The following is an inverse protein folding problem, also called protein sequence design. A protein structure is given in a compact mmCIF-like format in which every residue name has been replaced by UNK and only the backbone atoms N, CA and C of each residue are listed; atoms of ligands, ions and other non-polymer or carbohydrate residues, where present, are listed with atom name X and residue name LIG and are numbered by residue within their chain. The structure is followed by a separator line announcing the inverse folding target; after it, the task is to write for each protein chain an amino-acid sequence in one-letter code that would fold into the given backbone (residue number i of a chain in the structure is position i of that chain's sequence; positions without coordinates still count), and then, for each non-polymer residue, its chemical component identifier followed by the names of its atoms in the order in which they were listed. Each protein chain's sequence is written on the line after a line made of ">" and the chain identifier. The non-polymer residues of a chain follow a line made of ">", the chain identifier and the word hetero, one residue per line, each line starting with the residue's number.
data_IF_175215341562
#
_entry.id   IF_175215341562
#
_cell.length_a   1.000
_cell.length_b   1.000
_cell.length_c   1.000
_cell.angle_alpha   90.00
_cell.angle_beta   90.00
_cell.angle_gamma   90.00
#
_symmetry.space_group_name_H-M   'P 1'
#
loop_
_entity.id
_entity.type
_entity.pdbx_description
1 polymer ?
#
# COMPACT_ATOMS: atom_id res chain seq x y z
N UNK A 1 45.27 22.95 -71.52
CA UNK A 1 45.15 22.08 -72.74
C UNK A 1 45.65 21.23 -71.79
N UNK A 2 45.20 20.31 -71.46
CA UNK A 2 44.71 18.83 -71.31
C UNK A 2 44.01 18.31 -70.74
N UNK A 3 43.12 17.37 -70.96
CA UNK A 3 41.49 16.25 -70.84
C UNK A 3 42.55 15.46 -70.64
N UNK A 4 42.05 14.85 -68.87
CA UNK A 4 42.24 13.72 -68.19
C UNK A 4 40.79 13.41 -67.62
N UNK A 5 40.40 11.86 -68.41
CA UNK A 5 39.71 10.95 -68.42
C UNK A 5 39.30 10.52 -66.75
N UNK A 6 37.87 10.76 -66.47
CA UNK A 6 38.25 10.09 -65.03
C UNK A 6 36.68 9.07 -65.11
N UNK A 7 37.71 7.59 -64.89
CA UNK A 7 36.91 6.24 -64.78
C UNK A 7 36.16 5.91 -64.09
N UNK A 8 34.60 5.85 -64.51
CA UNK A 8 33.18 5.00 -63.65
C UNK A 8 33.73 3.83 -62.70
N UNK A 9 34.16 3.87 -61.51
CA UNK A 9 33.88 2.51 -61.49
C UNK A 9 32.82 1.97 -60.89
N UNK A 10 31.79 1.08 -61.12
CA UNK A 10 30.29 0.30 -61.07
C UNK A 10 30.60 -0.26 -59.71
N UNK A 11 29.54 -0.09 -58.38
CA UNK A 11 29.73 -0.64 -57.45
C UNK A 11 28.39 -1.28 -57.82
N UNK A 12 28.15 -2.67 -57.45
CA UNK A 12 26.91 -3.26 -57.49
C UNK A 12 26.48 -3.34 -56.08
N UNK A 13 24.63 -3.35 -56.11
CA UNK A 13 24.36 -2.90 -54.37
C UNK A 13 24.31 -4.10 -53.96
N UNK A 14 25.07 -4.27 -52.82
CA UNK A 14 24.88 -5.61 -51.95
C UNK A 14 23.59 -5.29 -50.79
N UNK A 15 22.81 -6.13 -51.29
CA UNK A 15 21.66 -6.88 -50.32
C UNK A 15 22.15 -6.69 -48.75
N UNK A 16 21.60 -5.24 -48.17
CA UNK A 16 21.63 -5.41 -46.56
C UNK A 16 20.09 -5.96 -46.39
N UNK A 17 20.28 -7.20 -45.86
CA UNK A 17 19.22 -7.84 -45.05
C UNK A 17 19.00 -6.87 -43.63
N UNK A 18 17.71 -6.65 -43.90
CA UNK A 18 17.11 -5.56 -42.74
C UNK A 18 16.89 -6.50 -41.35
N UNK A 19 17.71 -6.85 -40.56
CA UNK A 19 17.77 -7.89 -39.77
C UNK A 19 16.66 -6.50 -38.54
N UNK A 20 15.32 -6.11 -38.61
CA UNK A 20 14.43 -5.94 -37.91
C UNK A 20 13.95 -6.33 -36.89
N UNK A 21 14.73 -7.20 -35.64
CA UNK A 21 14.54 -7.62 -34.33
C UNK A 21 13.29 -6.85 -34.22
N UNK A 22 12.19 -7.34 -34.11
CA UNK A 22 10.87 -6.70 -33.87
C UNK A 22 10.85 -6.98 -32.35
N UNK A 23 11.25 -5.88 -31.49
CA UNK A 23 11.55 -5.97 -29.80
C UNK A 23 9.22 -5.62 -30.02
N UNK A 24 8.79 -7.31 -30.09
CA UNK A 24 7.64 -7.13 -28.76
C UNK A 24 7.64 -6.20 -27.92
N UNK A 25 7.01 -5.27 -27.99
CA UNK A 25 7.10 -4.68 -26.66
C UNK A 25 5.73 -5.56 -26.53
N UNK A 26 5.82 -6.40 -25.06
CA UNK A 26 4.79 -6.95 -24.11
C UNK A 26 4.25 -6.17 -23.63
N UNK A 27 2.70 -5.48 -23.74
CA UNK A 27 2.14 -4.89 -23.33
C UNK A 27 1.93 -5.55 -22.34
N UNK A 28 2.11 -5.46 -20.97
CA UNK A 28 1.82 -6.08 -19.78
C UNK A 28 0.08 -5.61 -19.81
N UNK A 29 -0.48 -6.96 -20.40
CA UNK A 29 -1.85 -6.72 -19.96
C UNK A 29 -2.24 -6.19 -18.65
N UNK A 30 -2.91 -5.38 -18.36
CA UNK A 30 -2.98 -4.85 -16.76
C UNK A 30 -4.05 -6.36 -15.96
N UNK A 31 -3.29 -7.08 -15.24
CA UNK A 31 -3.71 -7.90 -14.59
C UNK A 31 -5.03 -7.23 -13.62
N UNK A 32 -6.27 -7.49 -13.92
CA UNK A 32 -7.38 -7.26 -13.68
C UNK A 32 -7.24 -7.80 -12.38
N UNK A 33 -7.52 -7.20 -10.87
CA UNK A 33 -7.75 -8.06 -9.94
C UNK A 33 -8.60 -6.49 -8.98
N UNK A 34 -9.07 -7.77 -8.47
CA UNK A 34 -9.94 -7.20 -6.96
C UNK A 34 -9.41 -7.59 -6.25
N UNK A 35 -9.80 -6.72 -4.64
CA UNK A 35 -9.72 -7.62 -3.02
C UNK A 35 -10.97 -6.33 -2.22
N UNK A 36 -11.68 -7.21 -1.00
CA UNK A 36 -12.23 -7.25 -0.30
C UNK A 36 -12.48 -7.33 0.99
N UNK A 37 -12.53 -6.51 1.85
CA UNK A 37 -12.19 -7.59 3.54
C UNK A 37 -12.10 -6.58 4.42
N UNK A 38 -11.83 -6.83 5.50
CA UNK A 38 -11.38 -5.67 7.02
C UNK A 38 -9.65 -5.21 6.52
N UNK A 39 -10.35 -3.99 7.19
CA UNK A 39 -8.98 -2.73 7.39
C UNK A 39 -8.82 -2.11 9.19
N UNK A 40 -7.93 -1.93 8.84
CA UNK A 40 -7.51 -1.30 10.55
C UNK A 40 -6.42 -0.74 10.60
N UNK A 41 -6.17 0.03 11.13
CA UNK A 41 -4.80 1.34 11.27
C UNK A 41 -5.07 1.38 12.06
N UNK A 42 -3.56 2.33 12.61
CA UNK A 42 -3.38 3.09 14.25
C UNK A 42 -1.48 3.70 13.34
N UNK A 43 -1.78 4.56 13.98
CA UNK A 43 -0.67 6.18 13.87
C UNK A 43 -0.16 6.45 15.00
N UNK A 44 0.80 7.37 15.06
CA UNK A 44 1.60 7.58 15.95
C UNK A 44 0.67 9.21 16.77
N UNK A 45 -0.25 9.64 15.61
CA UNK A 45 -0.94 10.86 16.15
C UNK A 45 -1.87 10.89 17.26
N UNK A 46 -2.06 11.72 18.03
CA UNK A 46 -2.92 11.79 18.89
C UNK A 46 -4.48 11.63 18.56
N UNK A 47 -5.29 11.03 18.88
CA UNK A 47 -6.98 10.81 18.41
C UNK A 47 -7.46 12.18 18.82
N UNK A 48 -8.10 12.83 17.47
CA UNK A 48 -8.20 11.91 16.19
C UNK A 48 -7.24 13.33 15.38
N UNK A 49 -6.79 11.72 14.86
CA UNK A 49 -5.66 12.82 13.93
C UNK A 49 -6.36 13.21 12.67
N UNK A 50 -5.43 14.45 12.85
CA UNK A 50 -5.97 15.48 11.76
C UNK A 50 -6.11 14.90 10.22
N UNK A 51 -5.46 14.14 9.62
CA UNK A 51 -4.70 13.62 8.08
C UNK A 51 -6.61 13.03 8.12
N UNK A 52 -7.03 12.72 8.92
CA UNK A 52 -8.88 12.07 8.53
C UNK A 52 -9.45 13.09 8.08
N UNK A 53 -9.41 14.35 8.83
CA UNK A 53 -10.66 15.24 8.72
C UNK A 53 -9.84 16.94 8.12
N UNK A 54 -8.74 16.19 7.27
CA UNK A 54 -8.22 17.51 6.39
C UNK A 54 -7.51 17.45 5.04
N UNK A 55 -8.30 15.99 4.86
CA UNK A 55 -7.66 15.41 3.31
C UNK A 55 -6.20 15.45 3.17
N UNK A 56 -5.15 14.84 4.48
CA UNK A 56 -3.87 14.66 4.86
C UNK A 56 -3.05 15.91 4.33
N UNK A 57 -3.35 17.48 4.65
CA UNK A 57 -3.24 18.56 4.91
C UNK A 57 -2.52 19.27 5.75
N UNK A 58 -3.32 19.07 6.86
CA UNK A 58 -2.78 19.65 8.29
C UNK A 58 -1.43 19.06 8.35
N UNK A 59 -0.61 19.64 9.37
CA UNK A 59 0.23 19.02 10.50
C UNK A 59 0.16 17.84 11.31
N UNK A 60 0.34 16.80 11.43
CA UNK A 60 0.31 15.89 12.09
C UNK A 60 0.69 16.45 13.55
N UNK A 61 0.57 15.50 14.38
CA UNK A 61 0.25 15.81 15.68
C UNK A 61 1.75 15.91 16.09
N UNK A 62 2.66 15.33 15.69
CA UNK A 62 4.22 15.01 16.27
C UNK A 62 4.78 15.77 14.76
N UNK A 63 6.32 15.74 15.09
CA UNK A 63 7.77 16.04 13.61
C UNK A 63 7.09 15.21 11.88
N UNK A 64 6.06 13.92 12.83
CA UNK A 64 6.18 12.90 11.48
C UNK A 64 4.95 11.79 11.96
N UNK A 65 4.34 11.44 10.70
CA UNK A 65 3.54 10.32 10.84
C UNK A 65 4.19 8.83 10.62
N UNK A 66 4.14 8.39 11.43
CA UNK A 66 4.64 6.80 11.11
C UNK A 66 2.91 5.92 11.35
N UNK A 67 2.61 5.06 10.59
CA UNK A 67 1.49 4.30 10.11
C UNK A 67 1.05 2.74 10.14
N UNK A 68 0.61 2.41 10.70
CA UNK A 68 0.55 0.80 10.19
C UNK A 68 -0.69 0.50 9.28
N UNK A 69 -1.02 0.07 8.09
CA UNK A 69 -2.42 -0.40 7.85
C UNK A 69 -2.19 -1.92 7.58
N UNK A 70 -3.27 -2.36 7.89
CA UNK A 70 -3.51 -4.02 8.26
C UNK A 70 -5.10 -4.65 7.00
N UNK A 71 -5.02 -5.40 5.80
CA UNK A 71 -5.93 -5.71 5.42
C UNK A 71 -6.09 -7.02 5.78
N UNK A 72 -7.30 -7.77 5.94
CA UNK A 72 -7.45 -9.30 5.76
C UNK A 72 -8.30 -9.37 4.15
N UNK A 73 -8.04 -9.86 3.46
CA UNK A 73 -8.86 -10.02 1.99
C UNK A 73 -9.60 -11.43 2.72
N UNK A 74 -11.25 -11.45 2.53
CA UNK A 74 -11.99 -11.80 2.71
C UNK A 74 -12.62 -12.66 1.20
N UNK A 75 -12.52 -11.93 0.55
CA UNK A 75 -12.61 -12.03 -1.62
C UNK A 75 -11.33 -11.41 -1.98
N UNK A 76 -10.50 -12.21 -2.61
CA UNK A 76 -9.19 -11.93 -3.35
C UNK A 76 -9.05 -12.44 -4.42
N UNK A 77 -9.04 -11.63 -5.82
CA UNK A 77 -8.21 -12.16 -6.90
C UNK A 77 -7.49 -11.45 -7.99
N UNK A 78 -6.80 -12.19 -8.10
CA UNK A 78 -5.46 -11.18 -9.55
C UNK A 78 -5.37 -12.30 -10.52
N UNK A 79 -5.44 -11.90 -11.63
CA UNK A 79 -5.40 -13.05 -12.96
C UNK A 79 -5.43 -14.65 -12.78
N UNK A 80 -6.48 -14.77 -12.62
CA UNK A 80 -7.28 -16.01 -11.62
C UNK A 80 -6.51 -16.80 -10.25
N UNK A 81 -5.62 -16.05 -10.10
CA UNK A 81 -5.20 -16.58 -8.30
C UNK A 81 -6.09 -16.00 -7.39
N UNK A 82 -6.45 -16.73 -6.58
CA UNK A 82 -7.17 -16.82 -5.22
C UNK A 82 -6.42 -16.15 -4.54
N UNK A 83 -7.11 -14.93 -3.52
CA UNK A 83 -5.90 -14.46 -2.96
C UNK A 83 -7.12 -14.37 -1.48
N UNK A 84 -8.17 -15.25 -1.94
CA UNK A 84 -8.88 -15.29 0.26
C UNK A 84 -8.15 -15.66 1.06
N UNK A 85 -8.34 -14.91 2.27
CA UNK A 85 -7.78 -15.57 3.59
C UNK A 85 -6.36 -15.13 3.93
N UNK A 86 -6.02 -14.45 3.23
CA UNK A 86 -4.30 -13.78 3.01
C UNK A 86 -4.64 -12.32 3.91
N UNK A 87 -3.87 -11.81 4.55
CA UNK A 87 -3.53 -10.44 5.03
C UNK A 87 -2.46 -10.40 4.39
N UNK A 88 -2.77 -8.11 4.45
CA UNK A 88 -1.42 -7.70 4.06
C UNK A 88 -0.77 -6.79 5.04
N UNK A 89 0.04 -6.27 5.01
CA UNK A 89 0.33 -4.74 5.72
C UNK A 89 0.84 -3.53 4.71
N UNK A 90 0.77 -2.64 5.05
CA UNK A 90 1.07 -1.25 4.83
C UNK A 90 1.81 -0.47 6.30
N UNK A 91 3.29 0.01 5.67
CA UNK A 91 4.20 0.70 6.90
C UNK A 91 4.62 2.11 6.25
N UNK A 92 4.31 2.88 6.94
CA UNK A 92 4.06 4.46 5.97
C UNK A 92 5.01 4.94 7.16
N UNK A 93 6.12 5.91 6.74
CA UNK A 93 6.18 7.12 7.62
C UNK A 93 6.54 8.07 6.21
N UNK A 94 5.73 9.27 6.71
CA UNK A 94 5.34 10.58 6.23
C UNK A 94 6.79 11.72 7.00
N UNK A 95 7.00 12.98 6.03
CA UNK A 95 7.07 14.50 6.87
C UNK A 95 5.80 14.53 7.95
N UNK A 96 5.96 16.03 8.37
CA UNK A 96 4.73 16.92 9.13
C UNK A 96 3.73 16.91 8.32
N UNK A 97 3.53 16.99 6.96
CA UNK A 97 2.06 17.36 6.39
C UNK A 97 2.42 16.09 5.04
N UNK A 98 1.44 14.61 5.38
CA UNK A 98 1.27 13.87 5.09
C UNK A 98 0.83 14.10 3.10
N UNK A 99 0.19 14.63 2.96
CA UNK A 99 -0.12 15.56 1.41
C UNK A 99 0.98 15.93 0.66
N UNK A 100 2.24 16.30 1.38
CA UNK A 100 3.68 16.36 0.57
C UNK A 100 4.43 15.58 0.22
N UNK A 101 4.34 13.83 0.50
CA UNK A 101 4.43 13.10 -0.27
C UNK A 101 5.50 12.48 0.60
N UNK A 102 6.24 12.24 -0.16
CA UNK A 102 8.21 12.35 0.70
C UNK A 102 7.82 10.47 1.25
N UNK A 103 7.06 9.94 2.05
CA UNK A 103 6.72 8.95 2.34
C UNK A 103 7.68 7.86 1.98
N UNK A 104 8.02 7.33 3.15
CA UNK A 104 9.25 5.85 3.60
C UNK A 104 7.72 4.89 2.99
N UNK A 105 7.84 4.33 2.55
CA UNK A 105 6.62 3.22 2.47
C UNK A 105 7.21 1.60 2.30
N UNK A 106 6.61 0.55 3.08
CA UNK A 106 7.07 -0.79 2.96
C UNK A 106 6.14 -2.15 3.10
N UNK A 107 6.18 -2.77 2.71
CA UNK A 107 5.27 -4.06 2.87
C UNK A 107 5.17 -5.04 3.06
N UNK A 108 4.08 -5.86 4.42
CA UNK A 108 4.13 -7.49 4.40
C UNK A 108 3.08 -7.95 3.81
N UNK A 109 3.63 -9.44 3.20
CA UNK A 109 2.60 -10.18 2.62
C UNK A 109 2.63 -11.36 3.77
N UNK A 110 1.20 -12.11 3.57
CA UNK A 110 1.03 -13.08 4.71
C UNK A 110 1.98 -14.30 4.20
N UNK A 111 3.05 -15.07 5.12
CA UNK A 111 4.14 -16.17 4.55
C UNK A 111 2.91 -17.15 3.81
N UNK A 112 2.24 -17.18 5.00
CA UNK A 112 1.02 -18.68 4.09
C UNK A 112 0.99 -18.78 2.46
N UNK A 113 0.99 -17.52 2.17
CA UNK A 113 0.44 -17.41 0.89
C UNK A 113 1.64 -18.26 -0.28
N UNK A 114 1.43 -19.13 -1.00
CA UNK A 114 2.18 -20.01 -2.18
C UNK A 114 2.73 -18.64 -3.05
N UNK A 115 3.37 -19.36 -4.20
CA UNK A 115 4.57 -18.79 -5.04
C UNK A 115 3.63 -17.59 -5.52
N UNK A 116 2.34 -18.37 -6.43
CA UNK A 116 1.23 -17.40 -7.00
C UNK A 116 0.72 -16.39 -6.28
N UNK A 117 0.27 -16.90 -5.68
CA UNK A 117 -0.20 -15.71 -4.41
C UNK A 117 0.78 -14.75 -3.77
N UNK A 118 2.08 -15.07 -3.57
CA UNK A 118 2.70 -14.31 -3.20
C UNK A 118 3.18 -13.21 -4.61
N UNK A 119 3.40 -13.42 -5.53
CA UNK A 119 4.06 -12.85 -6.70
C UNK A 119 2.66 -11.41 -7.20
N UNK A 120 1.21 -12.07 -7.09
CA UNK A 120 0.20 -11.60 -7.36
C UNK A 120 0.03 -10.69 -5.86
N UNK A 121 0.17 -10.77 -4.95
CA UNK A 121 0.10 -9.89 -3.85
C UNK A 121 0.90 -8.43 -3.65
N UNK A 122 2.12 -9.29 -4.32
CA UNK A 122 3.34 -8.14 -3.89
C UNK A 122 3.08 -7.34 -4.91
N UNK A 123 2.61 -7.40 -6.27
CA UNK A 123 2.34 -6.88 -7.18
C UNK A 123 1.80 -5.63 -7.10
N UNK A 124 0.62 -6.15 -6.29
CA UNK A 124 -0.50 -5.65 -5.69
C UNK A 124 -0.42 -4.72 -5.05
N UNK A 125 0.24 -5.02 -3.63
CA UNK A 125 0.77 -4.01 -2.67
C UNK A 125 2.00 -2.89 -2.78
N UNK A 126 3.02 -3.04 -3.33
CA UNK A 126 3.82 -2.58 -4.23
C UNK A 126 3.89 -1.64 -4.94
N UNK A 127 2.40 -1.80 -5.22
CA UNK A 127 2.25 -0.58 -6.62
C UNK A 127 2.24 -1.14 -7.95
N UNK A 128 2.61 -2.21 -7.92
CA UNK A 128 3.00 -2.33 -9.42
C UNK A 128 1.67 -2.46 -10.55
N UNK A 129 1.03 -3.78 -9.69
CA UNK A 129 -0.09 -3.44 -10.58
C UNK A 129 -1.43 -2.69 -10.41
N UNK A 130 -1.23 -1.21 -10.33
CA UNK A 130 -1.79 -0.29 -10.00
C UNK A 130 -3.29 -0.03 -9.01
N UNK A 131 -4.20 0.59 -9.62
CA UNK A 131 -5.02 0.63 -8.66
C UNK A 131 -4.34 2.17 -7.34
N UNK A 132 -5.55 1.79 -6.34
CA UNK A 132 -5.38 2.46 -4.89
C UNK A 132 -3.61 2.42 -4.71
N UNK A 133 -2.97 1.05 -4.44
CA UNK A 133 -1.35 0.94 -3.94
C UNK A 133 -0.44 1.56 -5.35
N UNK A 134 -1.43 1.79 -6.16
CA UNK A 134 -0.29 2.23 -7.27
C UNK A 134 -0.27 3.73 -7.07
N UNK A 135 -1.74 4.58 -6.81
CA UNK A 135 -1.72 5.31 -6.85
C UNK A 135 -0.84 6.58 -5.84
N UNK A 136 -0.82 5.62 -4.73
CA UNK A 136 0.02 6.25 -3.18
C UNK A 136 1.58 5.74 -3.77
N UNK A 137 1.85 4.69 -4.16
CA UNK A 137 3.30 4.66 -5.06
C UNK A 137 3.54 5.38 -5.93
N UNK A 138 2.86 6.15 -6.60
CA UNK A 138 3.29 6.86 -7.41
C UNK A 138 3.60 8.70 -6.89
N UNK A 139 2.43 9.08 -6.56
CA UNK A 139 2.35 10.22 -6.06
C UNK A 139 3.09 10.72 -4.59
N UNK A 140 3.13 9.81 -3.82
CA UNK A 140 3.70 9.48 -2.24
C UNK A 140 4.99 9.09 -1.82
N UNK A 141 5.40 8.25 -2.38
CA UNK A 141 6.56 7.37 -2.19
C UNK A 141 7.53 7.72 -2.90
N UNK A 142 8.64 8.21 -2.11
CA UNK A 142 9.98 8.36 -2.45
C UNK A 142 11.15 7.37 -2.38
N UNK A 143 10.69 6.67 -0.93
CA UNK A 143 11.66 5.66 -0.16
C UNK A 143 10.89 4.26 -0.46
N UNK A 144 10.57 3.11 -0.89
CA UNK A 144 10.27 2.41 -0.75
C UNK A 144 11.37 0.92 -0.37
N UNK A 145 10.34 0.38 0.82
CA UNK A 145 11.54 -0.46 1.59
C UNK A 145 11.62 -1.89 1.33
N UNK A 146 10.49 -2.45 -0.18
CA UNK A 146 10.11 -3.84 -0.04
C UNK A 146 9.30 -4.21 -0.08
N UNK A 147 9.07 -5.48 -0.14
CA UNK A 147 7.68 -6.61 0.24
C UNK A 147 9.01 -7.39 1.28
N UNK A 148 8.25 -7.62 2.62
CA UNK A 148 8.86 -8.95 3.07
C UNK A 148 7.50 -10.13 3.00
N UNK A 149 7.32 -10.97 3.75
CA UNK A 149 6.87 -12.05 3.74
C UNK A 149 7.04 -12.43 5.28
N UNK A 150 5.63 -12.35 6.08
CA UNK A 150 5.99 -13.04 7.55
C UNK A 150 4.65 -13.51 7.59
N UNK A 151 4.27 -14.33 9.21
CA UNK A 151 3.30 -14.42 9.68
C UNK A 151 2.34 -13.03 9.88
N UNK A 152 0.74 -12.69 9.94
CA UNK A 152 0.40 -12.29 9.77
C UNK A 152 -0.95 -12.18 11.00
N UNK A 153 -1.02 -12.50 12.06
CA UNK A 153 -1.76 -12.67 13.14
C UNK A 153 -2.73 -11.21 13.54
N UNK A 154 -3.96 -11.64 12.52
CA UNK A 154 -5.53 -10.32 12.45
C UNK A 154 -6.13 -10.97 13.46
N UNK A 155 -6.94 -9.95 14.16
CA UNK A 155 -7.50 -10.28 15.89
C UNK A 155 -8.68 -9.03 15.58
N UNK A 156 -10.09 -10.03 15.44
CA UNK A 156 -11.24 -8.86 15.27
C UNK A 156 -12.01 -9.33 16.29
N UNK A 157 -12.56 -9.45 17.55
CA UNK A 157 -13.69 -9.09 18.54
C UNK A 157 -14.54 -8.05 19.01
N UNK A 158 -15.71 -8.05 18.62
CA UNK A 158 -16.76 -6.70 18.67
C UNK A 158 -16.27 -5.41 18.08
N UNK A 159 -15.58 -4.42 19.06
CA UNK A 159 -15.55 -3.04 18.86
C UNK A 159 -13.33 -3.22 18.63
N UNK A 160 -13.21 -4.35 19.24
CA UNK A 160 -11.08 -4.77 19.35
C UNK A 160 -11.19 -5.34 18.27
N UNK A 161 -10.08 -4.93 17.89
CA UNK A 161 -8.74 -4.99 16.62
C UNK A 161 -7.05 -5.01 17.50
N UNK A 162 -7.00 -6.04 16.82
CA UNK A 162 -5.23 -6.18 17.09
C UNK A 162 -4.37 -6.77 15.72
N UNK A 163 -3.16 -6.86 15.67
CA UNK A 163 -2.25 -7.38 14.99
C UNK A 163 -0.94 -7.44 15.56
N UNK A 164 -0.18 -8.67 14.94
CA UNK A 164 1.62 -8.91 15.67
C UNK A 164 1.72 -9.83 14.30
N UNK A 165 2.38 -8.92 13.96
CA UNK A 165 3.89 -9.73 12.73
C UNK A 165 4.49 -9.52 13.59
N UNK A 166 5.59 -10.46 13.99
CA UNK A 166 6.84 -10.94 14.79
C UNK A 166 7.81 -9.95 13.71
N UNK A 167 8.65 -8.99 15.02
CA UNK A 167 9.72 -8.56 14.03
C UNK A 167 9.49 -7.27 13.65
N UNK A 168 8.37 -7.07 13.26
CA UNK A 168 7.89 -5.90 12.34
C UNK A 168 7.15 -4.85 12.89
N UNK A 169 5.90 -5.08 13.26
CA UNK A 169 5.03 -4.14 14.25
C UNK A 169 3.99 -5.02 15.22
N UNK A 170 3.46 -4.53 16.09
CA UNK A 170 2.19 -5.00 16.60
C UNK A 170 1.33 -3.90 17.20
N UNK A 171 0.15 -3.79 16.85
CA UNK A 171 -0.64 -2.59 17.96
C UNK A 171 -2.25 -3.40 18.05
N UNK A 172 -2.83 -2.88 19.22
CA UNK A 172 -4.05 -3.03 19.46
C UNK A 172 -4.57 -1.80 19.33
N UNK A 173 -6.26 -1.81 19.03
CA UNK A 173 -6.83 -0.54 18.94
C UNK A 173 -8.31 -1.13 19.31
N UNK A 174 -9.61 -0.36 20.12
CA UNK A 174 -10.23 -0.39 20.47
C UNK A 174 -11.43 0.69 19.70
N UNK A 175 -12.85 0.35 19.19
CA UNK A 175 -13.49 1.79 18.53
C UNK A 175 -13.94 2.30 19.57
N UNK A 176 -14.42 3.41 19.84
CA UNK A 176 -14.66 4.10 20.86
C UNK A 176 -16.43 3.95 20.65
N UNK A 177 -16.75 3.18 21.46
CA UNK A 177 -18.13 3.05 21.92
C UNK A 177 -19.31 4.44 21.47
N UNK A 178 -20.46 4.83 20.96
CA UNK A 178 -21.68 5.86 21.01
C UNK A 178 -22.20 5.12 21.88
N UNK A 179 -22.86 6.26 22.76
CA UNK A 179 -23.56 6.19 23.68
C UNK A 179 -25.09 6.07 23.70
N UNK A 180 -25.26 6.03 22.04
CA UNK A 180 -26.94 5.63 21.33
C UNK A 180 -27.37 4.46 21.50
N UNK A 181 -26.69 3.82 22.18
CA UNK A 181 -26.97 2.53 22.50
C UNK A 181 -27.11 1.11 21.19
N UNK A 182 -26.58 1.79 20.11
CA UNK A 182 -26.55 0.73 19.07
C UNK A 182 -25.36 -0.30 18.97
N UNK A 183 -24.43 -0.19 19.88
CA UNK A 183 -23.14 -0.79 20.21
C UNK A 183 -22.42 -0.61 19.44
N UNK A 184 -22.19 0.15 18.26
CA UNK A 184 -21.57 1.10 17.49
C UNK A 184 -20.14 2.16 17.59
N UNK A 185 -18.90 1.59 17.23
CA UNK A 185 -18.19 3.01 17.46
C UNK A 185 -19.12 3.98 16.88
N UNK A 186 -18.23 5.49 16.95
CA UNK A 186 -17.89 6.68 16.27
C UNK A 186 -17.96 6.27 14.51
N UNK A 187 -18.31 6.62 13.84
CA UNK A 187 -18.03 7.09 12.67
C UNK A 187 -17.71 8.78 11.87
N UNK A 188 -16.51 8.56 11.33
CA UNK A 188 -16.19 9.80 10.34
C UNK A 188 -16.83 9.53 9.10
N UNK A 189 -17.37 10.14 8.38
CA UNK A 189 -18.11 9.82 7.03
C UNK A 189 -18.03 10.65 6.29
N UNK A 190 -17.77 9.99 4.68
CA UNK A 190 -16.87 10.69 3.60
C UNK A 190 -15.79 11.60 3.54
N UNK A 191 -14.80 10.84 3.98
CA UNK A 191 -13.43 10.94 3.99
C UNK A 191 -12.67 10.62 2.61
N UNK A 192 -11.88 11.34 2.21
CA UNK A 192 -11.17 10.81 1.43
C UNK A 192 -10.00 9.71 1.55
N UNK A 193 -10.06 8.62 2.39
CA UNK A 193 -9.14 7.56 2.95
C UNK A 193 -8.73 6.42 1.86
N UNK A 194 -8.33 6.08 1.35
CA UNK A 194 -8.23 5.19 0.41
C UNK A 194 -8.69 3.78 0.73
N UNK A 195 -8.76 3.34 2.23
CA UNK A 195 -9.38 2.09 2.39
C UNK A 195 -10.77 2.09 2.66
N UNK A 196 -11.49 3.21 2.82
CA UNK A 196 -12.82 3.22 3.08
C UNK A 196 -12.97 4.96 3.15
N UNK A 197 -14.38 5.36 2.37
CA UNK A 197 -14.79 6.92 2.81
C UNK A 197 -15.75 6.88 3.95
N UNK A 198 -16.00 5.96 4.78
CA UNK A 198 -16.57 6.05 6.16
C UNK A 198 -15.72 4.93 7.22
N UNK A 199 -15.22 5.64 8.41
CA UNK A 199 -13.97 4.90 8.91
C UNK A 199 -14.79 4.61 10.26
N UNK A 200 -14.64 3.84 11.24
CA UNK A 200 -14.91 3.53 12.72
C UNK A 200 -13.81 4.04 13.49
N UNK A 201 -13.71 5.09 14.34
CA UNK A 201 -12.98 5.65 15.01
C UNK A 201 -12.48 5.09 16.07
N UNK A 202 -11.21 4.78 16.64
CA UNK A 202 -10.53 3.90 17.60
C UNK A 202 -9.41 4.57 18.19
N UNK A 203 -8.95 3.90 19.74
CA UNK A 203 -8.02 4.53 20.13
C UNK A 203 -7.30 3.20 20.44
N UNK A 204 -5.90 3.17 20.61
CA UNK A 204 -4.85 2.15 20.55
C UNK A 204 -4.43 2.40 21.77
N UNK A 205 -4.52 0.97 22.19
CA UNK A 205 -3.86 0.70 23.66
C UNK A 205 -2.45 1.00 23.59
N UNK A 206 -1.62 -0.17 22.48
CA UNK A 206 -0.19 0.13 22.18
C UNK A 206 -0.18 -0.33 20.73
N UNK A 207 0.83 0.82 20.20
CA UNK A 207 1.28 0.44 18.86
C UNK A 207 3.06 0.70 18.71
N UNK A 208 3.41 -0.56 18.02
CA UNK A 208 5.11 -0.44 18.14
C UNK A 208 5.52 -1.34 16.29
N UNK A 209 6.53 -0.58 16.22
CA UNK A 209 6.82 -0.43 14.75
C UNK A 209 8.21 -0.53 14.96
N UNK A 210 9.06 -1.78 14.28
CA UNK A 210 11.03 -2.10 14.29
C UNK A 210 11.38 -2.23 13.45
N UNK A 211 10.22 -2.75 12.25
CA UNK A 211 10.30 -3.47 10.61
C UNK A 211 11.15 -2.09 9.96
N UNK A 212 11.72 -2.01 8.82
CA UNK A 212 12.21 -1.66 7.69
C UNK A 212 12.82 -0.06 8.07
N UNK A 213 13.47 -0.53 9.84
CA UNK A 213 14.35 1.05 9.98
C UNK A 213 13.54 1.56 10.77
N UNK A 214 12.27 1.60 10.70
CA UNK A 214 11.54 2.26 11.36
C UNK A 214 11.13 2.04 12.45
N UNK A 215 11.31 2.92 13.51
CA UNK A 215 11.17 2.75 15.28
C UNK A 215 10.09 3.64 15.85
N UNK A 216 9.09 2.64 16.59
CA UNK A 216 7.80 3.84 17.29
C UNK A 216 7.74 2.53 18.36
N UNK A 217 7.26 3.32 19.72
CA UNK A 217 7.29 2.60 20.62
C UNK A 217 5.78 3.39 21.47
N UNK A 218 4.84 2.98 21.99
CA UNK A 218 3.58 3.99 22.61
C UNK A 218 2.89 2.98 23.03
N UNK A 219 2.52 3.18 24.16
CA UNK A 219 2.15 2.20 25.30
C UNK A 219 0.90 3.25 25.73
N UNK A 220 -0.27 2.80 25.94
CA UNK A 220 -1.07 3.78 26.66
C UNK A 220 -1.99 5.13 26.54
N UNK A 221 -1.29 5.57 25.35
CA UNK A 221 -1.49 7.37 24.79
C UNK A 221 -2.73 7.51 24.51
N UNK A 222 -3.28 6.18 24.49
CA UNK A 222 -4.84 6.29 23.27
C UNK A 222 -4.53 7.37 22.01
N UNK A 223 -3.72 6.72 21.61
CA UNK A 223 -2.96 7.41 19.87
C UNK A 223 -4.49 7.10 18.84
N UNK A 224 -4.26 7.33 17.42
CA UNK A 224 -5.19 7.30 16.86
C UNK A 224 -5.34 5.87 16.19
N UNK A 225 -6.04 5.43 15.98
CA UNK A 225 -6.74 4.18 15.24
C UNK A 225 -8.31 4.20 14.58
N UNK A 226 -8.10 3.10 13.54
CA UNK A 226 -9.73 3.54 13.00
C UNK A 226 -9.58 1.79 12.37
N UNK A 227 -10.82 1.78 11.67
CA UNK A 227 -11.40 0.23 10.81
C UNK A 227 -12.51 0.96 10.12
N UNK A 228 -12.55 -0.51 8.91
CA UNK A 228 -13.92 -0.02 8.14
C UNK A 228 -13.61 -1.64 7.31
N UNK A 229 -14.69 -2.17 6.76
CA UNK A 229 -14.19 -2.99 5.41
C UNK A 229 -14.02 -2.00 4.56
N UNK A 230 -13.05 -3.12 3.23
CA UNK A 230 -12.31 -2.02 2.14
C UNK A 230 -12.83 -2.25 0.95
N UNK A 231 -12.46 -1.99 -0.09
CA UNK A 231 -12.84 -2.67 -1.50
C UNK A 231 -11.98 -2.13 -2.53
N UNK A 232 -10.76 -2.96 -3.13
CA UNK A 232 -10.16 -2.31 -4.02
C UNK A 232 -10.43 -2.92 -5.26
N UNK A 233 -9.77 -2.44 -6.54
CA UNK A 233 -9.81 -2.75 -7.62
C UNK A 233 -8.67 -2.27 -8.51
N UNK A 234 -8.36 -2.93 -9.45
CA UNK A 234 -7.90 -2.16 -10.82
C UNK A 234 -7.96 -3.23 -12.24
#
# INVERSE_FOLDING_TARGET
>A
LLRTAAREARVSPGTLRDDRVTRRATTMSGTNWRLSGEYMESCNCDYLCPCIYTNPQAEVTYDHCTAALIFRIDQGQSGGVSLDGLCFALVIRSGKVMADGNWVFACVVDEKADDAQRAALAAIVSGQAGGTPGMIRANLVSDFRGVEYRPIDFRMEGLKRGVTIPEILSFEIEGVASRNRSGEPFFIDNTAHPANRRLALARASALHVRGFGLGLDMVGKGNNGHFAPFSWAA
#
